data_IF_679554526825
#
_entry.id   IF_679554526825
#
_cell.length_a   1.000
_cell.length_b   1.000
_cell.length_c   1.000
_cell.angle_alpha   90.00
_cell.angle_beta   90.00
_cell.angle_gamma   90.00
#
_symmetry.space_group_name_H-M   'P 1'
#
loop_
_entity.id
_entity.type
_entity.pdbx_description
1 polymer ?
#
# COMPACT_ATOMS: atom_id res chain seq x y z
N UNK A 1 63.29 8.32 -92.00
CA UNK A 1 62.51 7.63 -91.88
C UNK A 1 61.51 6.73 -90.98
N UNK A 2 62.97 5.95 -90.67
CA UNK A 2 62.78 4.64 -89.21
C UNK A 2 62.41 4.75 -88.39
N UNK A 3 63.04 6.12 -87.79
CA UNK A 3 62.71 6.03 -86.14
C UNK A 3 61.14 6.43 -85.61
N UNK A 4 60.52 7.14 -86.56
CA UNK A 4 59.01 7.30 -86.49
C UNK A 4 58.31 6.01 -87.09
N UNK A 5 58.61 5.44 -87.39
CA UNK A 5 57.72 3.88 -87.94
C UNK A 5 58.13 2.96 -86.41
N UNK A 6 59.63 3.12 -86.32
CA UNK A 6 59.52 2.27 -84.87
C UNK A 6 58.94 2.50 -83.57
N UNK A 7 58.54 3.66 -83.34
CA UNK A 7 57.73 4.18 -82.20
C UNK A 7 56.58 3.87 -82.24
N UNK A 8 55.45 3.69 -83.69
CA UNK A 8 54.35 3.87 -83.90
C UNK A 8 54.16 2.00 -83.93
N UNK A 9 55.18 1.02 -83.88
CA UNK A 9 55.05 -0.15 -84.03
C UNK A 9 55.29 -0.98 -82.35
N UNK A 10 56.36 0.21 -81.17
CA UNK A 10 56.44 0.07 -80.25
C UNK A 10 55.04 0.38 -79.42
N UNK A 11 54.54 1.84 -79.60
CA UNK A 11 52.70 2.15 -79.00
C UNK A 11 51.83 0.77 -79.73
N UNK A 12 52.24 0.05 -80.74
CA UNK A 12 51.09 -1.08 -81.32
C UNK A 12 50.92 -2.14 -80.66
N UNK A 13 51.98 -2.42 -80.18
CA UNK A 13 52.31 -3.80 -79.26
C UNK A 13 52.00 -3.69 -77.47
N UNK A 14 51.72 -2.24 -77.02
CA UNK A 14 51.85 -1.97 -75.70
C UNK A 14 49.77 -2.12 -75.62
N UNK A 15 48.81 -1.78 -76.91
CA UNK A 15 47.76 -2.17 -76.62
C UNK A 15 47.16 -3.88 -77.04
N UNK A 16 48.32 -4.53 -77.49
CA UNK A 16 47.94 -5.75 -77.95
C UNK A 16 48.14 -6.54 -76.40
N UNK A 17 48.71 -5.87 -75.37
CA UNK A 17 48.91 -6.95 -74.02
C UNK A 17 47.60 -6.87 -73.02
N UNK A 18 46.47 -6.88 -73.51
CA UNK A 18 45.59 -7.27 -72.49
C UNK A 18 44.76 -8.74 -73.16
N UNK A 19 45.47 -9.58 -73.22
CA UNK A 19 45.27 -10.88 -73.15
C UNK A 19 44.15 -11.12 -72.00
N UNK A 20 42.84 -11.56 -72.90
CA UNK A 20 41.82 -12.06 -72.24
C UNK A 20 41.31 -12.13 -70.89
N UNK A 21 40.79 -10.82 -70.65
CA UNK A 21 39.59 -10.22 -69.55
C UNK A 21 38.37 -10.81 -70.11
N UNK A 22 37.90 -12.19 -69.88
CA UNK A 22 36.77 -12.82 -69.90
C UNK A 22 35.62 -11.64 -70.08
N UNK A 23 34.27 -11.38 -70.45
CA UNK A 23 33.23 -11.00 -70.08
C UNK A 23 32.63 -10.82 -68.54
N UNK A 24 33.04 -9.41 -67.85
CA UNK A 24 32.52 -9.97 -66.60
C UNK A 24 31.26 -10.52 -66.61
N UNK A 25 31.56 -11.84 -66.06
CA UNK A 25 30.74 -13.12 -66.10
C UNK A 25 29.91 -12.07 -64.74
N UNK A 26 28.68 -12.30 -64.72
CA UNK A 26 28.06 -11.68 -63.65
C UNK A 26 28.02 -12.85 -62.84
N UNK A 27 28.32 -12.27 -61.89
CA UNK A 27 28.87 -13.05 -60.57
C UNK A 27 27.34 -12.88 -60.28
N UNK A 28 26.88 -14.52 -60.36
CA UNK A 28 25.30 -14.96 -60.08
C UNK A 28 24.90 -13.53 -58.67
N UNK A 29 23.34 -13.44 -58.99
CA UNK A 29 23.28 -12.67 -57.54
C UNK A 29 23.16 -13.92 -56.35
N UNK A 30 22.94 -14.55 -56.59
CA UNK A 30 23.20 -16.39 -55.66
C UNK A 30 23.96 -16.50 -55.31
N UNK A 31 25.22 -16.07 -56.36
CA UNK A 31 27.06 -16.61 -55.70
C UNK A 31 27.58 -15.31 -54.80
N UNK A 32 26.45 -14.38 -55.00
CA UNK A 32 27.16 -12.77 -54.09
C UNK A 32 26.75 -13.48 -53.09
N UNK A 33 25.11 -13.76 -53.05
CA UNK A 33 24.29 -13.90 -51.80
C UNK A 33 24.77 -14.94 -50.90
N UNK A 34 25.13 -15.98 -51.30
CA UNK A 34 25.86 -17.22 -50.57
C UNK A 34 27.02 -17.06 -50.21
N UNK A 35 28.02 -16.26 -50.83
CA UNK A 35 29.63 -15.38 -50.52
C UNK A 35 29.05 -14.42 -49.05
N UNK A 36 28.21 -14.09 -49.18
CA UNK A 36 27.55 -13.06 -48.15
C UNK A 36 27.18 -13.78 -46.87
N UNK A 37 26.41 -14.29 -47.16
CA UNK A 37 26.05 -15.62 -45.98
C UNK A 37 26.79 -16.47 -45.57
N UNK A 38 27.95 -16.77 -46.11
CA UNK A 38 29.08 -17.40 -45.67
C UNK A 38 29.60 -16.77 -44.84
N UNK A 39 30.14 -15.23 -44.95
CA UNK A 39 31.10 -14.35 -44.29
C UNK A 39 30.24 -14.11 -42.91
N UNK A 40 28.53 -13.84 -43.23
CA UNK A 40 27.97 -13.41 -41.77
C UNK A 40 27.98 -14.85 -40.47
N UNK A 41 28.27 -16.02 -40.99
CA UNK A 41 28.21 -17.33 -40.70
C UNK A 41 29.53 -17.53 -40.20
N UNK A 42 30.38 -17.01 -40.35
CA UNK A 42 32.11 -17.39 -40.12
C UNK A 42 32.17 -16.02 -38.75
N UNK A 43 33.21 -17.27 -37.80
CA UNK A 43 33.61 -16.50 -36.67
C UNK A 43 33.69 -15.35 -36.39
N UNK A 44 34.29 -14.60 -37.64
CA UNK A 44 34.72 -13.11 -37.91
C UNK A 44 33.74 -12.45 -38.26
N UNK A 45 32.17 -13.01 -39.00
CA UNK A 45 31.56 -12.26 -39.03
C UNK A 45 30.05 -12.18 -37.61
N UNK A 46 30.18 -13.14 -37.18
CA UNK A 46 29.63 -13.31 -35.12
C UNK A 46 30.47 -12.47 -34.33
N UNK A 47 31.56 -12.39 -34.86
CA UNK A 47 32.66 -11.43 -33.91
C UNK A 47 31.73 -9.76 -34.00
N UNK A 48 32.03 -9.37 -35.26
CA UNK A 48 31.60 -8.21 -35.85
C UNK A 48 30.11 -7.67 -34.75
N UNK A 49 29.32 -8.58 -35.39
CA UNK A 49 27.68 -8.39 -34.96
C UNK A 49 27.58 -8.37 -33.51
N UNK A 50 28.71 -9.01 -32.97
CA UNK A 50 28.49 -9.25 -31.38
C UNK A 50 29.48 -7.53 -30.64
N UNK A 51 30.08 -7.00 -31.54
CA UNK A 51 30.73 -5.90 -31.62
C UNK A 51 29.48 -4.78 -31.46
N UNK A 52 29.28 -5.04 -32.93
CA UNK A 52 27.80 -3.84 -32.85
C UNK A 52 26.99 -4.30 -31.84
N UNK A 53 26.30 -5.02 -31.49
CA UNK A 53 25.71 -5.50 -29.86
C UNK A 53 26.11 -4.71 -29.12
N UNK A 54 26.92 -4.52 -28.58
CA UNK A 54 28.00 -3.81 -27.67
C UNK A 54 27.92 -2.18 -28.20
N UNK A 55 27.54 -2.00 -29.14
CA UNK A 55 27.47 -0.65 -29.03
C UNK A 55 26.33 0.08 -28.60
N UNK A 56 25.95 1.16 -27.67
CA UNK A 56 25.18 1.71 -27.14
C UNK A 56 24.34 2.27 -27.48
N UNK A 57 24.11 2.48 -28.85
CA UNK A 57 23.24 3.23 -30.03
C UNK A 57 22.19 2.29 -30.75
N UNK A 58 22.96 1.02 -31.30
CA UNK A 58 22.44 -0.23 -31.30
C UNK A 58 21.99 -1.09 -30.88
N UNK A 59 22.46 -0.98 -29.10
CA UNK A 59 21.84 -1.54 -27.96
C UNK A 59 20.23 -1.06 -27.53
N UNK A 60 20.68 0.41 -27.37
CA UNK A 60 19.14 1.16 -26.94
C UNK A 60 17.96 0.90 -28.30
N UNK A 61 18.41 0.70 -29.65
CA UNK A 61 17.17 0.66 -30.26
C UNK A 61 16.14 -0.86 -30.26
N UNK A 62 17.82 -1.45 -30.08
CA UNK A 62 17.22 -3.17 -29.96
C UNK A 62 16.43 -3.20 -28.55
N UNK A 63 16.80 -2.64 -27.75
CA UNK A 63 16.18 -3.31 -26.32
C UNK A 63 14.78 -2.29 -26.30
N UNK A 64 14.09 -1.48 -27.23
CA UNK A 64 13.05 -0.89 -27.05
C UNK A 64 12.14 -0.84 -27.64
N UNK A 65 12.32 -1.55 -29.10
CA UNK A 65 11.62 -1.90 -30.28
C UNK A 65 11.03 -3.45 -30.27
N UNK A 66 11.14 -4.10 -29.39
CA UNK A 66 10.75 -5.09 -29.33
C UNK A 66 9.57 -5.51 -28.50
N UNK A 67 8.64 -5.82 -29.09
CA UNK A 67 7.35 -6.26 -28.70
C UNK A 67 7.18 -7.30 -27.91
N UNK A 68 8.39 -8.16 -28.47
CA UNK A 68 8.78 -9.50 -27.32
C UNK A 68 9.87 -9.09 -26.16
N UNK A 69 10.71 -7.83 -26.02
CA UNK A 69 10.97 -7.50 -24.93
C UNK A 69 9.73 -7.19 -23.89
N UNK A 70 8.59 -6.18 -23.97
CA UNK A 70 7.56 -6.14 -23.42
C UNK A 70 6.53 -7.66 -22.74
N UNK A 71 6.78 -8.35 -23.80
CA UNK A 71 5.73 -9.42 -23.66
C UNK A 71 6.33 -10.42 -22.58
N UNK A 72 7.83 -10.77 -22.76
CA UNK A 72 8.62 -11.49 -22.00
C UNK A 72 8.58 -10.25 -20.19
N UNK A 73 8.60 -9.28 -20.19
CA UNK A 73 8.49 -8.24 -19.32
C UNK A 73 6.93 -8.64 -18.28
N UNK A 74 5.70 -8.51 -19.61
CA UNK A 74 4.72 -9.10 -19.42
C UNK A 74 4.26 -10.30 -18.47
N UNK A 75 5.14 -11.68 -19.23
CA UNK A 75 4.99 -12.70 -19.13
C UNK A 75 5.83 -13.04 -17.58
N UNK A 76 7.20 -12.63 -17.60
CA UNK A 76 7.66 -12.79 -15.94
C UNK A 76 7.70 -11.83 -14.96
N UNK A 77 6.61 -10.69 -15.16
CA UNK A 77 6.00 -10.13 -13.98
C UNK A 77 4.97 -10.50 -13.31
N UNK A 78 4.42 -11.36 -14.51
CA UNK A 78 2.68 -11.65 -14.20
C UNK A 78 2.71 -13.50 -14.04
N UNK A 79 3.98 -13.94 -14.05
CA UNK A 79 4.03 -15.55 -14.12
C UNK A 79 3.61 -15.54 -12.52
N UNK A 80 3.83 -16.89 -12.14
CA UNK A 80 3.44 -17.67 -10.58
C UNK A 80 4.68 -17.24 -9.96
N UNK A 81 5.76 -17.06 -11.29
CA UNK A 81 7.12 -16.70 -10.62
C UNK A 81 7.75 -15.56 -10.04
N UNK A 82 7.00 -14.70 -11.14
CA UNK A 82 7.20 -13.15 -10.28
C UNK A 82 6.70 -13.21 -9.06
N UNK A 83 5.09 -14.17 -8.24
CA UNK A 83 4.41 -13.95 -7.43
C UNK A 83 5.57 -14.34 -5.82
N UNK A 84 6.16 -15.52 -6.25
CA UNK A 84 6.63 -16.57 -5.65
C UNK A 84 8.24 -15.05 -5.02
N UNK A 85 8.58 -14.74 -6.10
CA UNK A 85 9.85 -13.89 -5.86
C UNK A 85 9.51 -12.75 -5.09
N UNK A 86 8.24 -12.19 -5.25
CA UNK A 86 8.06 -10.89 -4.26
C UNK A 86 7.15 -11.55 -2.91
N UNK A 87 7.28 -12.51 -2.95
CA UNK A 87 6.82 -13.58 -1.64
C UNK A 87 7.68 -13.44 -0.86
N UNK A 88 9.44 -13.76 -1.40
CA UNK A 88 10.32 -13.87 -1.16
C UNK A 88 10.93 -12.87 -0.29
N UNK A 89 10.99 -11.85 -1.74
CA UNK A 89 11.43 -10.42 -1.05
C UNK A 89 10.67 -9.89 -0.06
N UNK A 90 9.54 -9.48 0.03
CA UNK A 90 8.57 -9.42 1.15
C UNK A 90 9.00 -10.15 2.61
N UNK A 91 9.77 -10.77 2.58
CA UNK A 91 10.14 -12.00 3.81
C UNK A 91 11.51 -11.07 4.21
N UNK A 92 12.31 -10.48 3.28
CA UNK A 92 13.32 -9.62 3.68
C UNK A 92 13.12 -8.37 4.60
N UNK A 93 13.74 -8.18 5.93
CA UNK A 93 13.22 -6.88 6.63
C UNK A 93 13.78 -5.37 6.27
N UNK A 94 14.73 -5.49 5.23
CA UNK A 94 15.51 -4.65 4.69
C UNK A 94 14.63 -4.62 3.94
N UNK A 95 14.04 -4.79 2.06
CA UNK A 95 13.49 -4.33 1.32
C UNK A 95 11.45 -4.61 2.24
N UNK A 96 11.33 -4.93 3.10
CA UNK A 96 9.96 -4.45 3.69
C UNK A 96 10.28 -2.94 4.35
N UNK A 97 11.55 -3.02 4.72
CA UNK A 97 11.92 -1.13 5.42
C UNK A 97 12.04 -0.17 4.75
N UNK A 98 12.57 -0.28 3.27
CA UNK A 98 12.72 0.42 2.54
C UNK A 98 11.43 0.44 1.61
N UNK A 99 10.51 -0.59 1.25
CA UNK A 99 9.16 -0.47 0.62
C UNK A 99 8.49 0.64 1.63
N UNK A 100 8.29 -0.05 2.61
CA UNK A 100 7.60 0.75 3.47
C UNK A 100 7.63 2.57 3.78
N UNK A 101 8.86 2.76 4.10
CA UNK A 101 9.44 3.91 4.21
C UNK A 101 8.85 4.74 2.34
N UNK A 102 9.29 3.79 1.25
CA UNK A 102 9.30 4.74 -0.18
C UNK A 102 7.53 5.03 -0.03
N UNK A 103 6.48 4.21 0.76
CA UNK A 103 5.12 3.95 0.39
C UNK A 103 4.24 5.01 1.51
N UNK A 104 5.11 5.41 2.82
CA UNK A 104 4.89 5.85 3.73
C UNK A 104 4.09 7.27 3.22
N UNK A 105 4.28 7.85 1.95
CA UNK A 105 3.77 9.07 2.46
C UNK A 105 2.77 8.95 1.59
N UNK A 106 2.38 8.51 0.05
CA UNK A 106 1.30 7.86 -0.24
C UNK A 106 0.00 7.40 0.53
N UNK A 107 0.31 6.36 1.73
CA UNK A 107 -0.14 5.47 2.36
C UNK A 107 -0.80 6.50 3.46
N UNK A 108 -0.27 7.62 3.72
CA UNK A 108 -0.51 8.72 5.25
C UNK A 108 -1.95 9.49 4.18
N UNK A 109 -1.80 9.92 3.10
CA UNK A 109 -2.40 10.63 2.27
C UNK A 109 -3.45 9.74 1.73
N UNK A 110 -3.15 8.47 1.28
CA UNK A 110 -4.66 7.56 1.08
C UNK A 110 -5.01 7.30 2.37
N UNK A 111 -4.71 7.17 3.40
CA UNK A 111 -5.79 7.27 4.77
C UNK A 111 -6.49 8.15 5.25
N UNK A 112 -5.77 9.24 5.05
CA UNK A 112 -6.10 10.75 5.16
C UNK A 112 -7.66 11.41 4.03
N UNK A 113 -7.58 10.76 3.23
CA UNK A 113 -8.77 10.64 1.93
C UNK A 113 -9.81 9.69 2.18
N UNK A 114 -9.55 8.22 2.78
CA UNK A 114 -10.69 7.36 3.26
C UNK A 114 -11.09 7.54 4.47
N UNK A 115 -10.43 8.65 5.37
CA UNK A 115 -11.06 9.16 6.63
C UNK A 115 -11.95 10.22 6.40
N UNK A 116 -12.20 10.69 5.22
CA UNK A 116 -13.03 11.14 5.05
C UNK A 116 -13.82 10.68 4.16
N UNK A 117 -14.41 9.87 3.63
CA UNK A 117 -14.98 8.85 2.95
C UNK A 117 -16.13 7.61 3.87
N UNK A 118 -17.29 8.34 2.98
CA UNK A 118 -18.17 7.88 4.08
C UNK A 118 -18.69 6.25 3.68
N UNK A 119 -17.57 5.42 3.31
CA UNK A 119 -17.55 3.98 3.20
C UNK A 119 -16.55 3.70 4.59
N UNK A 120 -15.52 4.07 4.63
CA UNK A 120 -14.47 3.68 5.60
C UNK A 120 -15.07 4.50 7.21
N UNK A 121 -15.89 5.47 6.97
CA UNK A 121 -16.17 6.08 8.44
C UNK A 121 -17.56 5.17 8.95
N UNK A 122 -18.11 4.28 7.89
CA UNK A 122 -19.08 3.56 8.77
C UNK A 122 -18.59 2.06 9.34
N UNK A 123 -17.08 1.81 8.60
CA UNK A 123 -15.91 0.82 8.99
C UNK A 123 -16.05 1.13 10.52
N UNK A 124 -15.17 2.75 10.28
CA UNK A 124 -14.79 2.87 11.89
C UNK A 124 -15.70 2.93 13.15
N UNK A 125 -17.17 3.46 12.53
CA UNK A 125 -18.02 3.32 13.10
C UNK A 125 -18.45 1.95 14.14
N UNK A 126 -18.24 1.10 13.27
CA UNK A 126 -18.87 -0.19 13.71
C UNK A 126 -17.47 -0.89 14.68
N UNK A 127 -16.39 -0.67 13.96
CA UNK A 127 -14.87 -0.73 15.09
C UNK A 127 -15.21 -0.13 16.35
N UNK A 128 -15.18 1.28 16.08
CA UNK A 128 -16.30 1.92 17.34
C UNK A 128 -17.05 1.24 18.55
N UNK A 129 -18.33 0.59 17.72
CA UNK A 129 -19.32 -0.14 18.30
C UNK A 129 -18.66 -1.10 18.91
N UNK A 130 -17.77 -2.42 18.77
CA UNK A 130 -17.34 -3.42 19.34
C UNK A 130 -17.32 -3.23 20.72
N UNK A 131 -17.73 -4.19 21.38
CA UNK A 131 -18.12 -4.43 22.87
C UNK A 131 -16.63 -3.99 24.12
N UNK A 132 -15.63 -4.39 23.00
CA UNK A 132 -14.21 -3.63 24.25
C UNK A 132 -13.79 -2.45 23.68
N UNK A 133 -14.27 -1.52 22.96
CA UNK A 133 -14.45 -0.08 22.89
C UNK A 133 -15.26 0.93 23.50
N UNK A 134 -16.66 -0.48 23.53
CA UNK A 134 -17.68 0.22 24.46
C UNK A 134 -17.29 1.02 25.77
N UNK A 135 -16.56 -0.53 26.43
CA UNK A 135 -16.33 -0.82 27.99
C UNK A 135 -15.32 0.37 28.00
N UNK A 136 -13.86 0.05 27.22
CA UNK A 136 -13.04 1.64 27.05
C UNK A 136 -13.85 3.02 27.41
N UNK A 137 -14.80 3.21 26.47
CA UNK A 137 -15.69 4.71 26.64
C UNK A 137 -15.91 4.46 27.89
N UNK A 138 -16.95 3.43 28.41
CA UNK A 138 -17.03 3.71 29.79
C UNK A 138 -16.12 3.45 30.75
N UNK A 139 -15.09 3.27 31.09
CA UNK A 139 -13.70 3.20 31.56
C UNK A 139 -13.78 5.07 31.65
N UNK A 140 -13.63 5.62 30.77
CA UNK A 140 -13.37 6.95 30.45
C UNK A 140 -14.30 7.75 31.21
N UNK A 141 -15.68 7.09 30.87
CA UNK A 141 -16.59 8.16 31.23
C UNK A 141 -16.76 8.13 32.73
N UNK A 142 -16.81 6.58 33.49
CA UNK A 142 -16.52 6.15 34.87
C UNK A 142 -15.00 7.42 35.50
N UNK A 143 -14.41 7.66 34.68
CA UNK A 143 -12.87 8.49 35.07
C UNK A 143 -13.67 9.53 36.33
N UNK A 144 -12.39 10.14 37.16
CA UNK A 144 -12.67 11.16 37.86
C UNK A 144 -13.10 12.26 37.04
N UNK A 145 -12.08 12.80 36.28
CA UNK A 145 -12.50 13.89 35.24
C UNK A 145 -13.91 13.63 34.71
N UNK A 146 -14.00 12.80 34.17
CA UNK A 146 -15.67 12.51 33.88
C UNK A 146 -16.51 12.68 34.86
N UNK A 147 -16.75 12.51 35.83
CA UNK A 147 -17.67 12.41 36.93
C UNK A 147 -17.68 14.16 37.27
N UNK A 148 -16.44 14.43 37.26
CA UNK A 148 -16.27 16.07 37.38
C UNK A 148 -16.78 16.83 36.91
N UNK A 149 -17.38 16.65 35.02
CA UNK A 149 -17.67 17.45 34.54
C UNK A 149 -19.67 16.79 34.76
N UNK A 150 -19.90 15.92 34.78
CA UNK A 150 -20.94 15.13 35.13
C UNK A 150 -21.55 15.77 36.64
N UNK A 151 -20.94 16.19 37.54
CA UNK A 151 -21.11 16.86 38.79
C UNK A 151 -21.80 18.13 38.46
N UNK A 152 -21.15 18.68 37.48
CA UNK A 152 -21.06 20.54 37.53
C UNK A 152 -22.28 20.38 36.72
N UNK A 153 -22.50 19.22 35.61
CA UNK A 153 -23.64 19.34 34.69
C UNK A 153 -25.25 18.82 35.51
N UNK A 154 -25.06 18.00 36.32
CA UNK A 154 -25.62 17.66 37.34
C UNK A 154 -26.17 19.30 38.29
N UNK A 155 -25.13 19.86 38.83
CA UNK A 155 -25.41 20.85 39.41
C UNK A 155 -26.25 22.36 38.43
N UNK A 156 -25.98 22.21 37.45
CA UNK A 156 -26.09 23.38 36.41
C UNK A 156 -27.98 22.61 36.26
N UNK A 157 -28.44 21.36 36.26
CA UNK A 157 -29.54 21.19 35.52
C UNK A 157 -30.65 21.04 36.84
N UNK A 158 -29.35 20.85 38.24
CA UNK A 158 -30.60 20.98 39.54
C UNK A 158 -30.66 22.61 39.19
N UNK A 159 -29.84 23.68 39.15
CA UNK A 159 -30.49 25.02 39.07
C UNK A 159 -31.08 25.89 38.06
N UNK A 160 -31.49 24.54 36.86
CA UNK A 160 -32.33 25.03 36.04
C UNK A 160 -33.85 25.68 36.50
N UNK A 161 -34.09 26.58 36.22
CA UNK A 161 -35.63 26.90 36.76
C UNK A 161 -36.88 26.25 36.48
N UNK A 162 -36.31 25.32 35.22
CA UNK A 162 -37.79 24.79 34.73
C UNK A 162 -37.80 23.34 35.54
N UNK A 163 -36.41 22.81 36.33
CA UNK A 163 -36.34 21.86 37.08
C UNK A 163 -36.44 22.17 38.44
N UNK A 164 -36.08 23.56 39.13
CA UNK A 164 -35.90 23.52 40.04
C UNK A 164 -37.75 23.75 40.82
N UNK A 165 -38.76 23.81 40.41
CA UNK A 165 -40.20 23.81 39.62
C UNK A 165 -40.71 22.50 40.34
N UNK A 166 -40.08 21.50 39.23
CA UNK A 166 -40.32 20.28 39.65
C UNK A 166 -39.84 19.80 41.09
N UNK A 167 -38.23 19.68 41.54
CA UNK A 167 -38.22 19.62 42.70
C UNK A 167 -38.36 20.37 43.91
N UNK A 168 -39.19 21.66 43.61
CA UNK A 168 -39.88 21.81 44.94
C UNK A 168 -41.37 21.94 45.17
N UNK A 169 -42.09 21.30 43.92
CA UNK A 169 -43.61 20.52 43.87
C UNK A 169 -43.36 18.83 44.57
N UNK A 170 -41.84 18.27 43.93
CA UNK A 170 -41.70 16.80 44.84
C UNK A 170 -41.75 17.07 46.16
N UNK A 171 -40.99 18.38 46.69
CA UNK A 171 -40.69 18.05 48.26
C UNK A 171 -41.49 18.38 48.76
N UNK A 172 -42.97 19.65 48.26
CA UNK A 172 -43.79 19.65 48.89
C UNK A 172 -44.79 18.88 48.66
N UNK A 173 -45.17 17.77 47.92
CA UNK A 173 -45.53 16.34 47.64
C UNK A 173 -45.33 14.92 48.58
N UNK A 174 -43.85 15.12 49.10
CA UNK A 174 -42.99 14.51 49.72
C UNK A 174 -43.46 15.27 51.46
N UNK A 175 -43.35 16.07 51.58
CA UNK A 175 -43.75 16.84 52.82
C UNK A 175 -44.72 16.47 53.41
N UNK A 176 -46.36 16.38 52.49
CA UNK A 176 -47.37 16.29 52.74
C UNK A 176 -47.75 15.26 53.10
N UNK A 177 -46.69 13.96 52.29
CA UNK A 177 -46.95 12.25 52.86
C UNK A 177 -46.28 12.23 54.34
N UNK A 178 -45.39 12.89 54.80
CA UNK A 178 -44.74 12.73 55.70
C UNK A 178 -45.32 13.40 56.92
N UNK A 179 -46.35 14.51 56.67
CA UNK A 179 -47.28 15.06 57.73
C UNK A 179 -48.69 14.47 57.90
N UNK A 180 -48.92 13.08 56.91
CA UNK A 180 -50.19 12.75 57.14
C UNK A 180 -50.04 11.06 58.08
N UNK A 181 -48.55 11.14 58.77
CA UNK A 181 -48.58 9.81 59.73
C UNK A 181 -48.04 10.38 60.74
N UNK A 182 -48.08 11.64 61.35
CA UNK A 182 -47.61 11.89 63.02
C UNK A 182 -48.86 12.92 63.29
N UNK A 183 -49.62 12.24 64.38
CA UNK A 183 -50.63 13.11 65.09
C UNK A 183 -51.78 12.40 65.44
N UNK A 184 -51.71 11.36 66.66
CA UNK A 184 -52.99 10.75 67.28
C UNK A 184 -52.39 9.82 68.21
N UNK A 185 -52.08 10.50 69.63
CA UNK A 185 -51.74 9.46 70.42
C UNK A 185 -52.78 8.79 71.59
N UNK A 186 -52.00 7.42 72.03
CA UNK A 186 -52.07 7.08 73.47
C UNK A 186 -51.37 5.60 73.84
N UNK A 187 -51.47 6.76 75.19
CA UNK A 187 -50.42 6.03 76.28
C UNK A 187 -50.76 4.83 76.84
N UNK A 188 -50.89 3.38 76.50
CA UNK A 188 -50.87 2.14 77.78
C UNK A 188 -50.08 1.26 77.26
N UNK A 189 -49.08 1.18 78.29
CA UNK A 189 -49.03 0.33 79.32
C UNK A 189 -48.69 -1.21 78.62
N UNK A 190 -47.68 -2.01 79.73
CA UNK A 190 -47.42 -3.07 79.27
C UNK A 190 -45.86 -3.84 79.14
N UNK A 191 -45.07 -3.58 79.74
CA UNK A 191 -43.80 -4.77 80.86
C UNK A 191 -44.03 -6.19 79.50
N UNK A 192 -42.87 -6.29 79.87
CA UNK A 192 -41.92 -7.67 79.51
C UNK A 192 -41.19 -7.45 78.38
N UNK A 193 -39.79 -8.25 78.36
CA UNK A 193 -38.91 -8.89 79.16
C UNK A 193 -38.66 -9.89 78.88
N UNK A 194 -37.20 -9.89 78.13
CA UNK A 194 -36.24 -11.07 78.35
C UNK A 194 -35.51 -11.23 76.87
N UNK A 195 -34.04 -11.01 77.17
CA UNK A 195 -32.96 -11.99 76.21
C UNK A 195 -32.48 -11.98 75.17
N UNK A 196 -31.73 -11.68 74.76
CA UNK A 196 -30.26 -12.38 75.15
C UNK A 196 -29.71 -13.46 73.93
N UNK A 197 -28.09 -12.64 73.41
CA UNK A 197 -27.37 -13.90 73.42
C UNK A 197 -26.97 -13.60 72.09
N UNK A 198 -25.61 -12.90 71.58
CA UNK A 198 -24.55 -13.83 70.91
C UNK A 198 -24.49 -13.94 69.42
N UNK A 199 -22.95 -13.91 68.76
CA UNK A 199 -22.77 -14.68 68.01
C UNK A 199 -22.33 -14.15 66.56
N UNK A 200 -21.00 -13.69 66.64
CA UNK A 200 -19.98 -13.63 66.01
C UNK A 200 -20.06 -14.76 64.60
N UNK A 201 -18.90 -14.24 63.74
CA UNK A 201 -18.51 -15.68 62.79
C UNK A 201 -18.28 -14.13 61.72
N UNK A 202 -16.62 -13.66 61.32
CA UNK A 202 -15.81 -14.54 60.67
C UNK A 202 -16.72 -14.51 58.68
N UNK A 203 -15.83 -13.88 58.15
CA UNK A 203 -14.87 -14.03 57.81
C UNK A 203 -14.39 -14.69 56.51
N UNK A 204 -13.83 -14.27 55.64
CA UNK A 204 -13.59 -15.27 54.07
C UNK A 204 -13.04 -14.33 52.83
N UNK A 205 -11.81 -14.41 52.96
CA UNK A 205 -10.61 -14.81 51.69
C UNK A 205 -11.22 -14.05 50.64
#
# INVERSE_FOLDING_TARGET
MYKKAIIFTFLLALLTGCSAAAPPQSQSYEDIKKSTLDALQTEEGKKVIRKLLEDPAMKDMLVLEHDDVNSAIEDTLLSKKAEEYWKTQFEDPKFRETFAKSLKKEQKDLLKDLMKDASFQKDLEQFFSQPDMQKQLEKIMKSASSKEDLEKVIAEVIKSPMLQEKWAKLIESSGEKSKSSDGGGGSDGGQGGGGGGSGKGVGGK
#
